data_IF_985722173770
#
_entry.id   IF_985722173770
#
_cell.length_a   1.000
_cell.length_b   1.000
_cell.length_c   1.000
_cell.angle_alpha   90.00
_cell.angle_beta   90.00
_cell.angle_gamma   90.00
#
_symmetry.space_group_name_H-M   'P 1'
#
loop_
_entity.id
_entity.type
_entity.pdbx_description
1 polymer ?
2 polymer ?
3 non-polymer ?
4 water ?
#
# COMPACT_ATOMS: atom_id res chain seq x y z
N UNK A 9 -8.87 -25.39 8.80
CA UNK A 9 -10.30 -25.48 8.60
C UNK A 9 -10.77 -24.45 7.57
N UNK A 10 -10.05 -23.34 7.48
CA UNK A 10 -10.39 -22.27 6.54
C UNK A 10 -10.05 -22.67 5.11
N UNK A 11 -9.00 -23.46 4.95
CA UNK A 11 -8.55 -23.89 3.64
C UNK A 11 -9.48 -24.92 3.02
N UNK A 12 -10.24 -25.61 3.87
CA UNK A 12 -11.13 -26.67 3.42
C UNK A 12 -12.46 -26.12 2.92
N UNK A 13 -12.75 -24.88 3.29
CA UNK A 13 -14.00 -24.22 2.88
C UNK A 13 -14.03 -24.01 1.37
N UNK A 14 -15.21 -24.06 0.79
CA UNK A 14 -15.44 -23.71 -0.59
C UNK A 14 -15.54 -22.21 -0.75
N UNK A 15 -15.57 -21.72 -1.97
CA UNK A 15 -15.61 -20.28 -2.23
C UNK A 15 -16.89 -19.65 -1.68
N UNK A 16 -18.02 -20.33 -1.88
CA UNK A 16 -19.30 -19.81 -1.39
C UNK A 16 -19.37 -19.88 0.13
N UNK A 17 -18.80 -20.93 0.71
CA UNK A 17 -18.72 -21.04 2.16
C UNK A 17 -17.87 -19.93 2.74
N UNK A 18 -16.81 -19.57 2.00
CA UNK A 18 -15.95 -18.45 2.40
C UNK A 18 -16.74 -17.14 2.39
N UNK A 19 -17.48 -16.91 1.32
CA UNK A 19 -18.28 -15.70 1.17
C UNK A 19 -19.35 -15.59 2.26
N UNK A 20 -20.11 -16.66 2.45
CA UNK A 20 -21.18 -16.67 3.44
C UNK A 20 -20.63 -16.45 4.84
N UNK A 21 -19.50 -17.07 5.14
CA UNK A 21 -18.87 -16.93 6.45
C UNK A 21 -18.45 -15.48 6.70
N UNK A 22 -17.91 -14.83 5.68
CA UNK A 22 -17.48 -13.44 5.79
C UNK A 22 -18.66 -12.49 5.92
N UNK A 23 -19.70 -12.73 5.14
CA UNK A 23 -20.90 -11.90 5.18
C UNK A 23 -21.60 -11.99 6.52
N UNK A 24 -21.64 -13.20 7.08
CA UNK A 24 -22.29 -13.43 8.37
C UNK A 24 -21.50 -12.79 9.50
N UNK A 25 -20.19 -12.62 9.29
CA UNK A 25 -19.31 -12.08 10.31
C UNK A 25 -19.29 -10.56 10.32
N UNK A 26 -19.99 -9.95 9.37
CA UNK A 26 -20.02 -8.50 9.25
C UNK A 26 -20.49 -7.81 10.52
N UNK A 27 -19.73 -6.80 10.97
CA UNK A 27 -20.09 -6.02 12.15
C UNK A 27 -21.28 -5.11 11.86
N UNK A 28 -21.98 -4.65 12.90
CA UNK A 28 -23.13 -3.77 12.68
C UNK A 28 -22.72 -2.34 12.36
N UNK A 29 -23.63 -1.58 11.74
CA UNK A 29 -23.39 -0.17 11.51
C UNK A 29 -23.83 0.62 12.73
N UNK A 30 -22.84 1.20 13.43
CA UNK A 30 -23.12 1.91 14.68
C UNK A 30 -23.54 3.35 14.42
N UNK A 31 -24.23 3.93 15.40
CA UNK A 31 -24.60 5.34 15.35
C UNK A 31 -23.65 6.15 16.21
N UNK A 32 -23.48 7.42 15.87
CA UNK A 32 -22.72 8.32 16.72
C UNK A 32 -23.65 8.94 17.75
N UNK A 33 -23.08 9.68 18.70
CA UNK A 33 -23.87 10.41 19.67
C UNK A 33 -24.71 11.46 18.96
N UNK A 34 -25.86 11.81 19.55
CA UNK A 34 -26.78 12.74 18.91
C UNK A 34 -26.62 14.17 19.43
N UNK A 39 -23.76 22.88 14.05
CA UNK A 39 -22.40 22.93 13.50
C UNK A 39 -21.36 22.38 14.44
N UNK A 40 -20.20 21.98 13.91
CA UNK A 40 -19.17 21.32 14.70
C UNK A 40 -17.97 22.22 14.99
N UNK A 41 -17.22 21.85 16.03
CA UNK A 41 -15.95 22.48 16.33
C UNK A 41 -14.85 21.44 16.14
N UNK A 42 -13.61 21.83 16.42
CA UNK A 42 -12.49 20.91 16.29
C UNK A 42 -12.56 19.82 17.36
N UNK A 43 -12.96 20.21 18.56
CA UNK A 43 -13.03 19.29 19.69
C UNK A 43 -14.25 18.39 19.61
N UNK A 44 -15.38 18.95 19.19
CA UNK A 44 -16.63 18.19 19.12
C UNK A 44 -16.62 17.20 17.95
N UNK A 45 -16.02 17.60 16.85
CA UNK A 45 -15.86 16.72 15.70
C UNK A 45 -15.02 15.52 16.08
N UNK A 46 -13.87 15.79 16.70
CA UNK A 46 -12.94 14.75 17.09
C UNK A 46 -13.54 13.87 18.19
N UNK A 47 -14.40 14.46 19.01
CA UNK A 47 -15.06 13.72 20.07
C UNK A 47 -16.00 12.66 19.54
N UNK A 48 -16.86 13.04 18.59
CA UNK A 48 -17.83 12.11 18.00
C UNK A 48 -17.14 10.97 17.27
N UNK A 49 -16.05 11.29 16.58
CA UNK A 49 -15.32 10.29 15.81
C UNK A 49 -14.55 9.32 16.70
N UNK A 50 -13.89 9.87 17.72
CA UNK A 50 -13.14 9.06 18.68
C UNK A 50 -14.06 8.07 19.39
N UNK A 51 -15.20 8.57 19.86
CA UNK A 51 -16.20 7.74 20.52
C UNK A 51 -16.70 6.63 19.59
N UNK A 52 -17.04 7.00 18.36
CA UNK A 52 -17.54 6.06 17.37
C UNK A 52 -16.52 5.00 17.01
N UNK A 53 -15.29 5.42 16.73
CA UNK A 53 -14.22 4.52 16.35
C UNK A 53 -13.90 3.54 17.47
N UNK A 54 -13.94 4.02 18.71
CA UNK A 54 -13.65 3.20 19.87
C UNK A 54 -14.66 2.08 20.06
N UNK A 55 -15.93 2.37 19.78
CA UNK A 55 -16.98 1.37 19.88
C UNK A 55 -16.90 0.39 18.71
N UNK A 56 -16.50 0.90 17.55
CA UNK A 56 -16.31 0.05 16.37
C UNK A 56 -15.21 -0.97 16.57
N UNK A 57 -14.17 -0.57 17.31
CA UNK A 57 -13.02 -1.43 17.58
C UNK A 57 -13.42 -2.72 18.26
N UNK A 58 -14.34 -2.61 19.23
CA UNK A 58 -14.82 -3.77 19.96
C UNK A 58 -15.48 -4.78 19.03
N UNK A 59 -16.30 -4.29 18.11
CA UNK A 59 -16.95 -5.14 17.13
C UNK A 59 -15.96 -5.69 16.10
N UNK A 60 -14.98 -4.87 15.72
CA UNK A 60 -13.96 -5.30 14.76
C UNK A 60 -13.19 -6.52 15.27
N UNK A 61 -12.87 -6.49 16.56
CA UNK A 61 -12.12 -7.57 17.20
C UNK A 61 -12.92 -8.88 17.19
N UNK A 62 -14.22 -8.78 17.40
CA UNK A 62 -15.08 -9.95 17.33
C UNK A 62 -15.31 -10.41 15.90
N UNK A 63 -15.30 -9.45 14.97
CA UNK A 63 -15.36 -9.77 13.55
C UNK A 63 -14.10 -10.50 13.12
N UNK A 64 -12.96 -10.05 13.64
CA UNK A 64 -11.66 -10.62 13.29
C UNK A 64 -11.57 -12.09 13.65
N UNK A 65 -12.05 -12.43 14.85
CA UNK A 65 -12.03 -13.82 15.31
C UNK A 65 -12.88 -14.73 14.42
N UNK A 66 -13.79 -14.13 13.66
CA UNK A 66 -14.66 -14.89 12.78
C UNK A 66 -14.14 -14.95 11.35
N UNK A 67 -13.07 -14.22 11.08
CA UNK A 67 -12.39 -14.34 9.78
C UNK A 67 -11.67 -15.67 9.73
N UNK A 68 -12.06 -16.53 8.77
CA UNK A 68 -11.49 -17.88 8.64
C UNK A 68 -9.95 -17.87 8.58
N UNK A 69 -9.32 -18.58 9.50
CA UNK A 69 -7.87 -18.64 9.55
C UNK A 69 -7.26 -17.79 10.64
N UNK A 70 -8.02 -16.79 11.09
CA UNK A 70 -7.51 -15.84 12.08
C UNK A 70 -7.42 -16.45 13.48
N UNK A 71 -8.27 -17.43 13.77
CA UNK A 71 -8.27 -18.09 15.07
C UNK A 71 -7.10 -19.07 15.19
N UNK A 72 -6.58 -19.50 14.04
CA UNK A 72 -5.49 -20.46 14.02
C UNK A 72 -4.16 -19.83 14.43
N UNK A 73 -4.15 -18.51 14.55
CA UNK A 73 -2.94 -17.78 14.91
C UNK A 73 -2.78 -17.65 16.41
N UNK A 74 -1.54 -17.47 16.85
CA UNK A 74 -1.25 -17.21 18.25
C UNK A 74 -1.89 -15.89 18.66
N UNK A 75 -2.11 -15.70 19.96
CA UNK A 75 -2.66 -14.45 20.47
C UNK A 75 -1.79 -13.27 20.05
N UNK A 76 -0.48 -13.44 20.21
CA UNK A 76 0.48 -12.39 19.85
C UNK A 76 0.37 -12.01 18.36
N UNK A 77 0.21 -13.02 17.52
CA UNK A 77 0.07 -12.79 16.08
C UNK A 77 -1.26 -12.10 15.75
N UNK A 78 -2.32 -12.52 16.42
CA UNK A 78 -3.62 -11.86 16.26
C UNK A 78 -3.53 -10.40 16.65
N UNK A 79 -2.90 -10.15 17.80
CA UNK A 79 -2.69 -8.80 18.30
C UNK A 79 -1.91 -7.94 17.31
N UNK A 80 -0.84 -8.51 16.76
CA UNK A 80 0.00 -7.79 15.80
C UNK A 80 -0.84 -7.31 14.61
N UNK A 81 -1.58 -8.22 14.00
CA UNK A 81 -2.35 -7.91 12.79
C UNK A 81 -3.38 -6.81 13.01
N UNK A 82 -4.10 -6.89 14.13
CA UNK A 82 -5.12 -5.91 14.46
C UNK A 82 -4.50 -4.54 14.73
N UNK A 83 -3.37 -4.53 15.43
CA UNK A 83 -2.65 -3.29 15.72
C UNK A 83 -2.20 -2.60 14.43
N UNK A 84 -1.86 -3.40 13.43
CA UNK A 84 -1.39 -2.88 12.15
C UNK A 84 -2.52 -2.43 11.24
N UNK A 85 -3.63 -3.15 11.27
CA UNK A 85 -4.66 -3.00 10.25
C UNK A 85 -5.90 -2.21 10.67
N UNK A 86 -6.02 -1.88 11.96
CA UNK A 86 -7.29 -1.41 12.49
C UNK A 86 -7.83 -0.13 11.84
N UNK A 87 -6.95 0.81 11.50
CA UNK A 87 -7.42 2.06 10.89
C UNK A 87 -7.76 1.85 9.42
N UNK A 88 -6.98 1.00 8.73
CA UNK A 88 -7.30 0.60 7.37
C UNK A 88 -8.69 -0.03 7.30
N UNK A 89 -8.95 -0.92 8.25
CA UNK A 89 -10.23 -1.64 8.31
C UNK A 89 -11.39 -0.69 8.61
N UNK A 90 -11.17 0.25 9.53
CA UNK A 90 -12.17 1.28 9.81
C UNK A 90 -12.41 2.13 8.57
N UNK A 91 -11.34 2.46 7.85
CA UNK A 91 -11.43 3.32 6.67
C UNK A 91 -12.15 2.67 5.50
N UNK A 92 -11.82 1.42 5.19
CA UNK A 92 -12.46 0.74 4.07
C UNK A 92 -13.94 0.51 4.39
N UNK A 93 -14.26 0.40 5.67
CA UNK A 93 -15.64 0.29 6.10
C UNK A 93 -16.37 1.60 5.91
N UNK A 94 -15.72 2.69 6.28
CA UNK A 94 -16.25 4.04 6.07
C UNK A 94 -16.50 4.31 4.59
N UNK A 95 -15.50 3.99 3.78
CA UNK A 95 -15.55 4.18 2.34
C UNK A 95 -16.69 3.36 1.72
N UNK A 96 -16.86 2.13 2.19
CA UNK A 96 -17.88 1.23 1.67
C UNK A 96 -19.30 1.76 1.86
N UNK A 97 -19.64 2.16 3.08
CA UNK A 97 -20.99 2.64 3.36
C UNK A 97 -21.18 4.10 2.93
N UNK A 98 -20.16 4.67 2.32
CA UNK A 98 -20.26 6.03 1.79
C UNK A 98 -20.51 6.01 0.29
N UNK A 99 -20.55 4.82 -0.29
CA UNK A 99 -20.70 4.66 -1.74
C UNK A 99 -21.99 5.26 -2.30
N UNK A 100 -23.11 4.98 -1.65
CA UNK A 100 -24.40 5.47 -2.14
C UNK A 100 -24.62 6.95 -1.80
N UNK A 101 -23.60 7.59 -1.25
CA UNK A 101 -23.68 9.01 -0.92
C UNK A 101 -22.51 9.78 -1.51
N UNK A 102 -22.50 9.97 -2.84
CA UNK A 102 -21.40 10.63 -3.56
C UNK A 102 -21.09 12.02 -3.03
N UNK A 103 -19.81 12.29 -2.75
CA UNK A 103 -19.40 13.57 -2.24
C UNK A 103 -19.55 13.70 -0.73
N UNK A 104 -19.97 12.61 -0.10
CA UNK A 104 -20.17 12.60 1.35
C UNK A 104 -19.56 11.36 1.99
N UNK A 105 -19.27 11.46 3.29
CA UNK A 105 -18.77 10.32 4.05
C UNK A 105 -19.75 9.94 5.15
N UNK A 106 -20.27 8.72 5.07
CA UNK A 106 -21.25 8.23 6.04
C UNK A 106 -20.56 7.56 7.23
N UNK A 107 -20.09 8.38 8.16
CA UNK A 107 -19.45 7.87 9.38
C UNK A 107 -20.44 7.03 10.18
N UNK A 108 -21.67 7.52 10.26
CA UNK A 108 -22.78 6.82 10.89
C UNK A 108 -24.04 7.28 10.20
N UNK A 109 -25.13 6.50 10.29
CA UNK A 109 -26.39 6.90 9.64
C UNK A 109 -26.86 8.30 10.07
N UNK A 110 -26.51 8.71 11.28
CA UNK A 110 -26.86 10.03 11.77
C UNK A 110 -25.65 10.96 11.81
N UNK A 111 -24.62 10.61 11.05
CA UNK A 111 -23.42 11.44 10.95
C UNK A 111 -22.86 11.41 9.53
N UNK A 112 -23.49 12.17 8.64
CA UNK A 112 -23.07 12.26 7.25
C UNK A 112 -22.39 13.59 6.99
N UNK A 113 -21.13 13.56 6.58
CA UNK A 113 -20.34 14.77 6.46
C UNK A 113 -19.82 15.03 5.05
N UNK A 114 -19.63 16.32 4.73
CA UNK A 114 -18.98 16.71 3.49
C UNK A 114 -17.57 17.22 3.80
N UNK A 115 -16.78 17.46 2.75
CA UNK A 115 -15.40 17.87 2.93
C UNK A 115 -15.30 19.25 3.57
N UNK A 116 -16.39 20.00 3.50
CA UNK A 116 -16.44 21.32 4.11
C UNK A 116 -16.45 21.26 5.62
N UNK A 117 -17.07 20.22 6.16
CA UNK A 117 -17.04 19.97 7.60
C UNK A 117 -15.68 19.41 7.98
N UNK A 118 -14.98 18.85 7.00
CA UNK A 118 -13.68 18.25 7.23
C UNK A 118 -12.62 19.25 7.63
N UNK A 119 -12.82 20.51 7.28
CA UNK A 119 -11.84 21.55 7.60
C UNK A 119 -11.90 21.97 9.06
N UNK A 120 -12.99 21.61 9.73
CA UNK A 120 -13.17 21.93 11.15
C UNK A 120 -12.01 21.40 11.98
N UNK A 121 -11.43 20.30 11.52
CA UNK A 121 -10.19 19.78 12.08
C UNK A 121 -9.04 20.08 11.13
N UNK A 122 -7.99 20.70 11.65
CA UNK A 122 -6.88 21.18 10.83
C UNK A 122 -6.05 20.05 10.23
N UNK A 123 -6.48 19.54 9.08
CA UNK A 123 -5.74 18.51 8.38
C UNK A 123 -6.58 17.31 8.02
N UNK A 124 -7.87 17.37 8.36
CA UNK A 124 -8.78 16.27 8.04
C UNK A 124 -9.17 16.31 6.57
N UNK A 125 -9.14 17.51 6.00
CA UNK A 125 -9.57 17.72 4.61
C UNK A 125 -8.69 16.96 3.61
N UNK A 126 -7.40 16.84 3.89
CA UNK A 126 -6.50 16.08 3.03
C UNK A 126 -6.91 14.61 2.98
N UNK A 127 -7.15 14.02 4.14
CA UNK A 127 -7.53 12.61 4.20
C UNK A 127 -9.00 12.44 3.82
N UNK A 128 -9.81 13.46 4.09
CA UNK A 128 -11.21 13.47 3.68
C UNK A 128 -11.34 13.26 2.18
N UNK A 129 -10.58 14.05 1.42
CA UNK A 129 -10.61 13.98 -0.03
C UNK A 129 -10.12 12.62 -0.54
N UNK A 130 -9.12 12.06 0.13
CA UNK A 130 -8.62 10.74 -0.22
C UNK A 130 -9.68 9.67 0.00
N UNK A 131 -10.40 9.79 1.10
CA UNK A 131 -11.49 8.86 1.42
C UNK A 131 -12.62 8.97 0.40
N UNK A 132 -12.97 10.20 0.06
CA UNK A 132 -14.00 10.45 -0.95
C UNK A 132 -13.57 9.91 -2.31
N UNK A 133 -12.29 10.07 -2.62
CA UNK A 133 -11.74 9.55 -3.87
C UNK A 133 -11.87 8.04 -3.93
N UNK A 134 -11.63 7.38 -2.80
CA UNK A 134 -11.71 5.93 -2.72
C UNK A 134 -13.15 5.45 -2.90
N UNK A 135 -14.09 6.16 -2.27
CA UNK A 135 -15.50 5.81 -2.37
C UNK A 135 -16.00 5.95 -3.81
N UNK A 136 -15.59 7.04 -4.45
CA UNK A 136 -15.95 7.28 -5.85
C UNK A 136 -15.35 6.22 -6.75
N UNK A 137 -14.15 5.76 -6.41
CA UNK A 137 -13.49 4.70 -7.15
C UNK A 137 -14.27 3.39 -7.02
N UNK A 138 -14.71 3.07 -5.80
CA UNK A 138 -15.52 1.89 -5.57
C UNK A 138 -16.86 1.97 -6.29
N UNK A 139 -17.46 3.15 -6.27
CA UNK A 139 -18.74 3.37 -6.94
C UNK A 139 -18.58 3.25 -8.45
N UNK A 140 -17.46 3.76 -8.97
CA UNK A 140 -17.15 3.63 -10.39
C UNK A 140 -17.01 2.17 -10.78
N UNK A 141 -16.39 1.38 -9.91
CA UNK A 141 -16.14 -0.03 -10.19
C UNK A 141 -17.35 -0.91 -9.90
N UNK A 142 -18.38 -0.32 -9.29
CA UNK A 142 -19.56 -1.05 -8.84
C UNK A 142 -19.15 -2.20 -7.92
N UNK A 143 -18.42 -1.86 -6.86
CA UNK A 143 -17.94 -2.83 -5.90
C UNK A 143 -19.09 -3.55 -5.21
N UNK A 144 -19.06 -4.88 -5.23
CA UNK A 144 -20.10 -5.68 -4.60
C UNK A 144 -19.72 -6.03 -3.16
N UNK A 145 -20.74 -6.25 -2.32
CA UNK A 145 -20.53 -6.56 -0.93
C UNK A 145 -19.68 -7.80 -0.70
N UNK A 146 -19.83 -8.79 -1.58
CA UNK A 146 -19.04 -10.01 -1.51
C UNK A 146 -17.57 -9.72 -1.76
N UNK A 147 -17.30 -8.76 -2.64
CA UNK A 147 -15.94 -8.33 -2.92
C UNK A 147 -15.38 -7.53 -1.75
N UNK A 148 -16.22 -6.66 -1.18
CA UNK A 148 -15.81 -5.80 -0.07
C UNK A 148 -15.33 -6.59 1.15
N UNK A 149 -16.05 -7.64 1.51
CA UNK A 149 -15.70 -8.41 2.70
C UNK A 149 -14.43 -9.20 2.48
N UNK A 150 -14.15 -9.54 1.22
CA UNK A 150 -12.90 -10.23 0.89
C UNK A 150 -11.71 -9.28 1.02
N UNK A 151 -11.87 -8.07 0.49
CA UNK A 151 -10.83 -7.04 0.58
C UNK A 151 -10.50 -6.69 2.03
N UNK A 152 -11.54 -6.58 2.85
CA UNK A 152 -11.35 -6.21 4.26
C UNK A 152 -10.63 -7.31 5.02
N UNK A 153 -10.92 -8.56 4.69
CA UNK A 153 -10.22 -9.70 5.28
C UNK A 153 -8.76 -9.72 4.82
N UNK A 154 -8.54 -9.39 3.56
CA UNK A 154 -7.19 -9.33 3.00
C UNK A 154 -6.34 -8.31 3.74
N UNK A 155 -6.93 -7.14 4.00
CA UNK A 155 -6.26 -6.09 4.78
C UNK A 155 -5.82 -6.60 6.14
N UNK A 156 -6.71 -7.32 6.81
CA UNK A 156 -6.44 -7.84 8.15
C UNK A 156 -5.25 -8.81 8.17
N UNK A 157 -5.18 -9.69 7.18
CA UNK A 157 -4.18 -10.73 7.15
C UNK A 157 -2.87 -10.30 6.50
N UNK A 158 -2.93 -9.28 5.65
CA UNK A 158 -1.76 -8.88 4.89
C UNK A 158 -0.94 -7.75 5.50
N UNK A 159 -1.63 -6.78 6.08
CA UNK A 159 -0.99 -5.51 6.48
C UNK A 159 0.15 -5.68 7.48
N UNK A 160 0.07 -6.70 8.33
CA UNK A 160 1.10 -6.91 9.33
C UNK A 160 2.03 -8.07 9.06
N UNK A 161 1.78 -8.81 7.98
CA UNK A 161 2.46 -10.09 7.78
C UNK A 161 3.99 -9.98 7.62
N UNK A 162 4.50 -8.81 7.27
CA UNK A 162 5.93 -8.64 7.04
C UNK A 162 6.64 -7.89 8.16
N UNK A 163 5.95 -7.67 9.27
CA UNK A 163 6.53 -6.95 10.40
C UNK A 163 6.61 -7.84 11.64
N UNK A 164 6.40 -9.14 11.45
CA UNK A 164 6.55 -10.11 12.52
C UNK A 164 7.97 -10.12 13.06
N UNK A 175 4.44 -17.58 8.80
CA UNK A 175 3.70 -16.71 7.90
C UNK A 175 2.98 -17.52 6.83
N UNK A 176 3.38 -18.77 6.68
CA UNK A 176 2.91 -19.60 5.58
C UNK A 176 1.41 -19.92 5.67
N UNK A 177 0.91 -20.07 6.90
CA UNK A 177 -0.52 -20.26 7.11
C UNK A 177 -1.30 -19.06 6.57
N UNK A 178 -0.86 -17.87 6.96
CA UNK A 178 -1.48 -16.62 6.53
C UNK A 178 -1.50 -16.49 5.02
N UNK A 179 -0.39 -16.82 4.38
CA UNK A 179 -0.26 -16.71 2.93
C UNK A 179 -1.20 -17.67 2.20
N UNK A 180 -1.41 -18.86 2.74
CA UNK A 180 -2.32 -19.82 2.12
C UNK A 180 -3.78 -19.39 2.30
N UNK A 181 -4.07 -18.70 3.40
CA UNK A 181 -5.40 -18.15 3.61
C UNK A 181 -5.63 -17.00 2.62
N UNK A 182 -4.60 -16.18 2.43
CA UNK A 182 -4.65 -15.09 1.48
C UNK A 182 -4.91 -15.58 0.06
N UNK A 183 -4.26 -16.69 -0.30
CA UNK A 183 -4.49 -17.31 -1.60
C UNK A 183 -5.94 -17.76 -1.74
N UNK A 184 -6.50 -18.27 -0.65
CA UNK A 184 -7.87 -18.78 -0.67
C UNK A 184 -8.87 -17.64 -0.91
N UNK A 185 -8.57 -16.47 -0.35
CA UNK A 185 -9.42 -15.31 -0.56
C UNK A 185 -9.29 -14.81 -2.00
N UNK A 186 -8.09 -14.93 -2.56
CA UNK A 186 -7.88 -14.61 -3.97
C UNK A 186 -8.72 -15.53 -4.84
N UNK A 187 -8.70 -16.82 -4.54
CA UNK A 187 -9.55 -17.79 -5.22
C UNK A 187 -11.02 -17.40 -5.10
N UNK A 188 -11.38 -16.89 -3.93
CA UNK A 188 -12.76 -16.51 -3.66
C UNK A 188 -13.15 -15.27 -4.47
N UNK A 189 -12.25 -14.29 -4.51
CA UNK A 189 -12.47 -13.08 -5.30
C UNK A 189 -12.65 -13.40 -6.77
N UNK A 190 -11.79 -14.24 -7.32
CA UNK A 190 -11.89 -14.67 -8.70
C UNK A 190 -13.21 -15.43 -8.94
N UNK A 191 -13.56 -16.28 -7.98
CA UNK A 191 -14.81 -17.04 -8.04
C UNK A 191 -16.03 -16.12 -8.15
N UNK A 192 -16.01 -15.03 -7.39
CA UNK A 192 -17.09 -14.06 -7.42
C UNK A 192 -17.20 -13.36 -8.76
N UNK A 193 -16.04 -13.06 -9.35
CA UNK A 193 -15.99 -12.35 -10.62
C UNK A 193 -16.41 -13.23 -11.78
N UNK A 194 -16.02 -14.50 -11.73
CA UNK A 194 -16.43 -15.46 -12.75
C UNK A 194 -17.94 -15.67 -12.70
N UNK A 195 -18.49 -15.63 -11.49
CA UNK A 195 -19.93 -15.75 -11.28
C UNK A 195 -20.68 -14.56 -11.88
N UNK A 196 -20.10 -13.38 -11.75
CA UNK A 196 -20.72 -12.15 -12.25
C UNK A 196 -20.69 -12.08 -13.77
N UNK A 197 -19.99 -13.02 -14.40
CA UNK A 197 -19.97 -13.12 -15.85
C UNK A 197 -18.79 -12.44 -16.51
N UNK A 198 -17.78 -12.12 -15.72
CA UNK A 198 -16.58 -11.48 -16.25
C UNK A 198 -15.72 -12.47 -17.03
N UNK A 199 -15.10 -11.99 -18.11
CA UNK A 199 -14.21 -12.83 -18.90
C UNK A 199 -12.90 -13.06 -18.15
N UNK A 200 -12.04 -13.91 -18.70
CA UNK A 200 -10.75 -14.20 -18.09
C UNK A 200 -9.90 -12.95 -17.94
N UNK A 201 -9.89 -12.13 -18.99
CA UNK A 201 -9.12 -10.89 -18.97
C UNK A 201 -9.68 -9.91 -17.96
N UNK A 202 -11.00 -9.77 -17.96
CA UNK A 202 -11.68 -8.85 -17.04
C UNK A 202 -11.49 -9.27 -15.59
N UNK A 203 -11.31 -10.57 -15.36
CA UNK A 203 -11.17 -11.11 -14.01
C UNK A 203 -9.86 -10.69 -13.35
N UNK A 204 -8.73 -10.88 -14.03
CA UNK A 204 -7.45 -10.51 -13.41
C UNK A 204 -7.26 -9.00 -13.43
N UNK A 205 -7.85 -8.32 -14.41
CA UNK A 205 -7.79 -6.87 -14.48
C UNK A 205 -8.51 -6.23 -13.29
N UNK A 206 -9.70 -6.73 -12.98
CA UNK A 206 -10.46 -6.21 -11.85
C UNK A 206 -9.79 -6.56 -10.53
N UNK A 207 -9.24 -7.77 -10.45
CA UNK A 207 -8.51 -8.21 -9.27
C UNK A 207 -7.36 -7.25 -8.96
N UNK A 208 -6.58 -6.92 -9.99
CA UNK A 208 -5.47 -5.99 -9.84
C UNK A 208 -5.95 -4.62 -9.40
N UNK A 209 -7.01 -4.13 -10.03
CA UNK A 209 -7.59 -2.84 -9.70
C UNK A 209 -7.99 -2.76 -8.23
N UNK A 210 -8.66 -3.81 -7.75
CA UNK A 210 -9.09 -3.84 -6.35
C UNK A 210 -7.91 -3.86 -5.38
N UNK A 211 -6.88 -4.63 -5.72
CA UNK A 211 -5.74 -4.78 -4.82
C UNK A 211 -4.85 -3.54 -4.79
N UNK A 212 -4.82 -2.80 -5.90
CA UNK A 212 -4.03 -1.58 -5.96
C UNK A 212 -4.63 -0.51 -5.06
N UNK A 213 -5.96 -0.51 -4.96
CA UNK A 213 -6.67 0.43 -4.09
C UNK A 213 -6.25 0.22 -2.63
N UNK A 214 -5.87 -1.01 -2.29
CA UNK A 214 -5.40 -1.33 -0.95
C UNK A 214 -4.11 -0.58 -0.59
N UNK A 215 -3.32 -0.24 -1.61
CA UNK A 215 -2.10 0.54 -1.39
C UNK A 215 -2.44 1.95 -0.94
N UNK A 216 -3.47 2.52 -1.55
CA UNK A 216 -4.02 3.81 -1.16
C UNK A 216 -4.63 3.82 0.23
N UNK A 217 -5.29 2.74 0.59
CA UNK A 217 -5.91 2.61 1.90
C UNK A 217 -4.82 2.57 2.96
N UNK A 218 -3.72 1.86 2.66
CA UNK A 218 -2.55 1.86 3.52
C UNK A 218 -2.00 3.27 3.69
N UNK A 219 -1.95 4.01 2.58
CA UNK A 219 -1.43 5.37 2.58
C UNK A 219 -2.29 6.29 3.43
N UNK A 220 -3.60 6.20 3.27
CA UNK A 220 -4.52 7.01 4.07
C UNK A 220 -4.35 6.69 5.55
N UNK A 221 -4.25 5.41 5.86
CA UNK A 221 -4.05 4.95 7.24
C UNK A 221 -2.74 5.49 7.83
N UNK A 222 -1.68 5.49 7.02
CA UNK A 222 -0.39 6.02 7.48
C UNK A 222 -0.47 7.50 7.83
N UNK A 223 -1.10 8.28 6.96
CA UNK A 223 -1.29 9.71 7.21
C UNK A 223 -2.23 9.92 8.40
N UNK A 224 -3.17 9.00 8.55
CA UNK A 224 -4.13 9.04 9.64
C UNK A 224 -3.47 8.81 10.99
N UNK A 225 -2.69 7.74 11.09
CA UNK A 225 -1.93 7.43 12.30
C UNK A 225 -1.06 8.61 12.71
N UNK A 226 -0.49 9.27 11.70
CA UNK A 226 0.46 10.36 11.90
C UNK A 226 -0.15 11.51 12.68
N UNK A 227 -1.43 11.75 12.46
CA UNK A 227 -2.11 12.86 13.12
C UNK A 227 -2.66 12.46 14.51
N UNK A 228 -2.91 11.18 14.73
CA UNK A 228 -3.42 10.71 16.02
C UNK A 228 -2.33 10.83 17.08
N UNK A 229 -1.09 10.61 16.66
CA UNK A 229 0.05 10.78 17.53
C UNK A 229 0.26 12.27 17.85
N UNK A 230 -0.18 13.13 16.94
CA UNK A 230 0.01 14.57 17.08
C UNK A 230 -1.16 15.24 17.80
N UNK A 231 -2.21 14.48 18.08
CA UNK A 231 -3.29 14.94 18.97
C UNK A 231 -3.36 14.26 20.32
N UNK A 232 -2.65 13.15 20.47
CA UNK A 232 -2.37 12.65 21.80
C UNK A 232 -1.45 13.67 22.44
N UNK A 233 -0.77 14.42 21.57
CA UNK A 233 0.25 15.39 21.95
C UNK A 233 -0.07 16.79 21.42
N UNK A 234 -0.75 17.62 22.20
CA UNK A 234 -1.28 17.25 23.51
C UNK A 234 -2.76 16.94 23.38
N UNK A 235 -3.39 16.55 24.49
CA UNK A 235 -4.79 16.16 24.49
C UNK A 235 -5.71 17.29 24.00
N UNK A 239 -8.83 10.52 23.83
CA UNK A 239 -8.55 9.18 23.31
C UNK A 239 -8.61 8.13 24.41
N UNK A 240 -9.35 7.07 24.17
CA UNK A 240 -9.51 5.99 25.15
C UNK A 240 -8.20 5.22 25.31
N UNK A 241 -8.08 4.49 26.42
CA UNK A 241 -6.90 3.69 26.69
C UNK A 241 -6.70 2.62 25.63
N UNK A 242 -7.80 2.08 25.11
CA UNK A 242 -7.74 1.09 24.05
C UNK A 242 -7.20 1.72 22.76
N UNK A 243 -7.70 2.92 22.44
CA UNK A 243 -7.20 3.65 21.28
C UNK A 243 -5.75 4.05 21.45
N UNK A 244 -5.37 4.40 22.67
CA UNK A 244 -3.99 4.79 22.96
C UNK A 244 -3.04 3.61 22.77
N UNK A 245 -3.50 2.41 23.12
CA UNK A 245 -2.67 1.22 22.97
C UNK A 245 -2.58 0.78 21.51
N UNK A 246 -3.64 0.99 20.75
CA UNK A 246 -3.62 0.76 19.32
C UNK A 246 -2.62 1.71 18.65
N UNK A 247 -2.53 2.91 19.18
CA UNK A 247 -1.67 3.95 18.63
C UNK A 247 -0.19 3.73 18.93
N UNK A 248 0.11 3.41 20.18
CA UNK A 248 1.50 3.22 20.62
C UNK A 248 2.23 2.17 19.80
N UNK A 249 1.48 1.24 19.22
CA UNK A 249 2.05 0.17 18.41
C UNK A 249 2.59 0.71 17.08
N UNK A 250 2.16 1.91 16.70
CA UNK A 250 2.60 2.52 15.44
C UNK A 250 3.66 3.59 15.65
N UNK A 251 4.23 3.65 16.86
CA UNK A 251 5.23 4.67 17.18
C UNK A 251 6.47 4.05 17.80
N UNK B 8 -2.19 7.22 -28.50
CA UNK B 8 -1.27 6.53 -27.61
C UNK B 8 -0.52 5.42 -28.33
N UNK B 9 0.79 5.37 -28.21
CA UNK B 9 1.54 4.15 -28.52
C UNK B 9 1.19 2.98 -27.59
N UNK B 10 0.95 3.31 -26.33
CA UNK B 10 1.07 2.35 -25.24
C UNK B 10 0.07 1.22 -25.41
N UNK B 11 -1.11 1.59 -25.86
CA UNK B 11 -2.23 0.68 -25.86
C UNK B 11 -2.01 -0.44 -26.83
N UNK B 12 -1.16 -0.19 -27.83
CA UNK B 12 -1.10 -1.05 -29.00
C UNK B 12 -0.09 -2.17 -28.87
N UNK B 13 0.56 -2.21 -27.72
CA UNK B 13 1.69 -3.09 -27.47
C UNK B 13 1.24 -4.48 -27.03
N UNK B 14 1.88 -5.50 -27.59
CA UNK B 14 1.70 -6.86 -27.11
C UNK B 14 2.40 -6.98 -25.76
N UNK B 15 2.16 -8.09 -25.06
CA UNK B 15 2.77 -8.31 -23.76
C UNK B 15 4.29 -8.37 -23.86
N UNK B 16 4.78 -9.05 -24.89
CA UNK B 16 6.21 -9.19 -25.10
C UNK B 16 6.87 -7.85 -25.42
N UNK B 17 6.19 -7.02 -26.21
CA UNK B 17 6.71 -5.70 -26.53
C UNK B 17 6.67 -4.77 -25.33
N UNK B 18 5.70 -4.99 -24.44
CA UNK B 18 5.65 -4.26 -23.18
C UNK B 18 6.87 -4.57 -22.34
N UNK B 19 7.18 -5.86 -22.20
CA UNK B 19 8.34 -6.30 -21.42
C UNK B 19 9.64 -5.75 -21.98
N UNK B 20 9.81 -5.84 -23.29
CA UNK B 20 11.01 -5.36 -23.96
C UNK B 20 11.24 -3.87 -23.69
N UNK B 21 10.17 -3.08 -23.84
CA UNK B 21 10.24 -1.64 -23.60
C UNK B 21 10.72 -1.34 -22.18
N UNK B 22 10.14 -2.04 -21.21
CA UNK B 22 10.49 -1.83 -19.81
C UNK B 22 11.92 -2.28 -19.51
N UNK B 23 12.30 -3.44 -20.05
CA UNK B 23 13.64 -3.98 -19.83
C UNK B 23 14.71 -3.06 -20.41
N UNK B 24 14.47 -2.54 -21.61
CA UNK B 24 15.42 -1.64 -22.26
C UNK B 24 15.52 -0.30 -21.55
N UNK B 25 14.46 0.05 -20.81
CA UNK B 25 14.38 1.34 -20.13
C UNK B 25 14.99 1.31 -18.74
N UNK B 26 15.46 0.15 -18.30
CA UNK B 26 16.02 0.01 -16.97
C UNK B 26 17.20 0.94 -16.72
N UNK B 27 17.15 1.68 -15.60
CA UNK B 27 18.27 2.54 -15.22
C UNK B 27 19.50 1.72 -14.85
N UNK B 28 20.68 2.33 -14.84
CA UNK B 28 21.87 1.57 -14.44
C UNK B 28 21.98 1.43 -12.93
N UNK B 29 22.80 0.48 -12.47
CA UNK B 29 23.08 0.36 -11.05
C UNK B 29 24.29 1.23 -10.72
N UNK B 30 24.04 2.29 -9.95
CA UNK B 30 25.08 3.26 -9.66
C UNK B 30 25.94 2.84 -8.47
N UNK B 31 27.15 3.40 -8.41
CA UNK B 31 28.02 3.18 -7.29
C UNK B 31 27.91 4.31 -6.28
N UNK B 32 28.12 3.98 -5.03
CA UNK B 32 28.32 4.92 -3.97
C UNK B 32 29.75 5.44 -3.88
N UNK B 33 29.92 6.43 -3.04
CA UNK B 33 31.21 7.02 -2.79
C UNK B 33 31.91 6.34 -1.65
N UNK B 34 31.39 5.21 -1.20
CA UNK B 34 31.78 4.68 0.08
C UNK B 34 33.27 4.48 0.10
N UNK B 35 33.94 5.02 1.10
CA UNK B 35 35.35 4.73 1.29
C UNK B 35 35.41 3.84 2.45
N UNK B 36 35.80 2.53 2.22
CA UNK B 36 36.04 1.76 3.44
C UNK B 36 37.22 2.39 4.09
N UNK B 37 37.30 2.34 5.42
CA UNK B 37 38.32 3.10 6.08
C UNK B 37 38.22 4.55 5.63
N UNK B 38 37.05 5.15 5.79
CA UNK B 38 36.40 5.23 7.10
C UNK B 38 35.86 3.90 7.58
N UNK B 39 35.96 3.62 8.86
CA UNK B 39 34.82 2.96 9.51
C UNK B 39 33.73 3.98 9.72
N UNK B 40 32.49 3.55 9.80
CA UNK B 40 31.41 4.43 9.48
C UNK B 40 31.45 5.58 10.46
N UNK B 41 31.20 6.78 9.98
CA UNK B 41 30.82 7.85 10.86
C UNK B 41 29.55 7.44 11.50
N UNK B 42 28.62 6.99 10.69
CA UNK B 42 27.22 6.98 11.06
C UNK B 42 26.62 8.36 11.12
N UNK B 43 27.26 9.35 10.52
CA UNK B 43 26.50 10.27 9.71
C UNK B 43 27.13 10.62 8.40
N UNK B 44 28.27 9.99 8.11
CA UNK B 44 28.72 9.89 6.76
C UNK B 44 27.71 9.07 5.98
N UNK B 45 27.15 8.08 6.64
CA UNK B 45 26.37 7.07 5.96
C UNK B 45 25.14 7.66 5.31
N UNK B 46 24.51 8.61 5.97
CA UNK B 46 23.42 9.34 5.39
C UNK B 46 23.82 10.19 4.22
N UNK B 47 25.00 10.77 4.29
CA UNK B 47 25.56 11.49 3.16
C UNK B 47 25.74 10.55 1.98
N UNK B 48 26.28 9.37 2.26
CA UNK B 48 26.46 8.33 1.24
C UNK B 48 25.13 7.95 0.58
N UNK B 49 24.13 7.70 1.42
CA UNK B 49 22.82 7.28 0.93
C UNK B 49 22.09 8.42 0.21
N UNK B 50 22.24 9.63 0.72
CA UNK B 50 21.62 10.80 0.10
C UNK B 50 22.24 11.10 -1.27
N UNK B 51 23.56 11.11 -1.33
CA UNK B 51 24.27 11.33 -2.58
C UNK B 51 23.90 10.28 -3.62
N UNK B 52 23.76 9.04 -3.16
CA UNK B 52 23.38 7.94 -4.04
C UNK B 52 21.96 8.10 -4.56
N UNK B 53 21.02 8.34 -3.63
CA UNK B 53 19.62 8.52 -4.00
C UNK B 53 19.42 9.68 -4.94
N UNK B 54 20.19 10.75 -4.72
CA UNK B 54 20.11 11.95 -5.55
C UNK B 54 20.54 11.67 -6.99
N UNK B 55 21.60 10.88 -7.16
CA UNK B 55 22.06 10.52 -8.50
C UNK B 55 21.08 9.55 -9.15
N UNK B 56 20.51 8.64 -8.35
CA UNK B 56 19.51 7.70 -8.84
C UNK B 56 18.25 8.40 -9.33
N UNK B 57 17.87 9.47 -8.65
CA UNK B 57 16.67 10.24 -9.02
C UNK B 57 16.75 10.76 -10.44
N UNK B 58 17.94 11.22 -10.84
CA UNK B 58 18.15 11.73 -12.18
C UNK B 58 17.86 10.65 -13.22
N UNK B 59 18.34 9.44 -12.96
CA UNK B 59 18.10 8.31 -13.85
C UNK B 59 16.65 7.87 -13.80
N UNK B 60 16.04 7.95 -12.61
CA UNK B 60 14.64 7.58 -12.45
C UNK B 60 13.72 8.48 -13.27
N UNK B 61 14.03 9.78 -13.27
CA UNK B 61 13.26 10.76 -14.02
C UNK B 61 13.28 10.45 -15.51
N UNK B 62 14.46 10.11 -16.02
CA UNK B 62 14.59 9.74 -17.43
C UNK B 62 14.05 8.34 -17.71
N UNK B 63 14.02 7.50 -16.67
CA UNK B 63 13.40 6.19 -16.79
C UNK B 63 11.88 6.31 -16.95
N UNK B 64 11.29 7.21 -16.16
CA UNK B 64 9.84 7.41 -16.18
C UNK B 64 9.34 7.81 -17.56
N UNK B 65 10.13 8.61 -18.27
CA UNK B 65 9.79 9.04 -19.62
C UNK B 65 9.63 7.86 -20.57
N UNK B 66 10.34 6.78 -20.30
CA UNK B 66 10.34 5.62 -21.19
C UNK B 66 9.32 4.57 -20.75
N UNK B 67 8.60 4.85 -19.68
CA UNK B 67 7.50 3.99 -19.25
C UNK B 67 6.28 4.31 -20.10
N UNK B 68 5.75 3.29 -20.80
CA UNK B 68 4.60 3.44 -21.73
C UNK B 68 3.44 4.21 -21.11
N UNK B 69 3.05 5.30 -21.76
CA UNK B 69 1.91 6.09 -21.33
C UNK B 69 2.28 7.32 -20.51
N UNK B 70 3.48 7.31 -19.94
CA UNK B 70 3.90 8.39 -19.05
C UNK B 70 4.06 9.74 -19.77
N UNK B 71 4.47 9.69 -21.03
CA UNK B 71 4.66 10.92 -21.80
C UNK B 71 3.34 11.44 -22.38
N UNK B 72 2.29 10.64 -22.25
CA UNK B 72 0.97 11.06 -22.69
C UNK B 72 0.28 11.91 -21.63
N UNK B 73 0.97 12.11 -20.51
CA UNK B 73 0.44 12.90 -19.41
C UNK B 73 1.02 14.30 -19.42
N UNK B 74 0.33 15.24 -18.77
CA UNK B 74 0.82 16.61 -18.65
C UNK B 74 2.05 16.65 -17.76
N UNK B 75 2.83 17.72 -17.87
CA UNK B 75 4.00 17.90 -17.03
C UNK B 75 3.61 17.93 -15.56
N UNK B 76 2.48 18.57 -15.27
CA UNK B 76 1.96 18.66 -13.91
C UNK B 76 1.70 17.29 -13.32
N UNK B 77 1.10 16.40 -14.12
CA UNK B 77 0.78 15.05 -13.66
C UNK B 77 2.03 14.19 -13.55
N UNK B 78 2.99 14.38 -14.47
CA UNK B 78 4.25 13.66 -14.40
C UNK B 78 5.00 14.01 -13.12
N UNK B 79 5.04 15.30 -12.81
CA UNK B 79 5.66 15.78 -11.58
C UNK B 79 5.01 15.16 -10.35
N UNK B 80 3.68 15.12 -10.35
CA UNK B 80 2.93 14.61 -9.22
C UNK B 80 3.18 13.12 -8.98
N UNK B 81 3.14 12.33 -10.06
CA UNK B 81 3.36 10.89 -9.96
C UNK B 81 4.73 10.57 -9.38
N UNK B 82 5.75 11.33 -9.80
CA UNK B 82 7.11 11.13 -9.33
C UNK B 82 7.29 11.59 -7.88
N UNK B 83 6.65 12.70 -7.52
CA UNK B 83 6.72 13.21 -6.15
C UNK B 83 6.17 12.19 -5.16
N UNK B 84 5.14 11.47 -5.59
CA UNK B 84 4.48 10.49 -4.74
C UNK B 84 5.24 9.17 -4.68
N UNK B 85 5.83 8.77 -5.80
CA UNK B 85 6.32 7.40 -5.95
C UNK B 85 7.83 7.23 -5.85
N UNK B 86 8.59 8.32 -5.82
CA UNK B 86 10.04 8.23 -5.99
C UNK B 86 10.74 7.37 -4.92
N UNK B 87 10.31 7.46 -3.67
CA UNK B 87 10.95 6.69 -2.61
C UNK B 87 10.56 5.21 -2.73
N UNK B 88 9.29 4.95 -3.05
CA UNK B 88 8.83 3.59 -3.32
C UNK B 88 9.66 2.93 -4.40
N UNK B 89 9.90 3.69 -5.47
CA UNK B 89 10.64 3.18 -6.63
C UNK B 89 12.10 2.91 -6.28
N UNK B 90 12.70 3.82 -5.50
CA UNK B 90 14.05 3.58 -4.99
C UNK B 90 14.09 2.32 -4.12
N UNK B 91 13.05 2.14 -3.32
CA UNK B 91 13.00 1.02 -2.38
C UNK B 91 12.85 -0.33 -3.08
N UNK B 92 11.98 -0.40 -4.09
CA UNK B 92 11.76 -1.67 -4.76
C UNK B 92 12.97 -2.03 -5.63
N UNK B 93 13.69 -1.01 -6.09
CA UNK B 93 14.92 -1.23 -6.83
C UNK B 93 15.96 -1.83 -5.90
N UNK B 94 16.04 -1.27 -4.70
CA UNK B 94 16.98 -1.74 -3.68
C UNK B 94 16.74 -3.19 -3.28
N UNK B 95 15.49 -3.53 -2.98
CA UNK B 95 15.17 -4.88 -2.51
C UNK B 95 15.34 -5.90 -3.64
N UNK B 96 15.19 -5.46 -4.89
CA UNK B 96 15.38 -6.33 -6.05
C UNK B 96 16.85 -6.72 -6.23
N UNK B 97 17.74 -5.74 -6.16
CA UNK B 97 19.16 -6.03 -6.33
C UNK B 97 19.76 -6.61 -5.05
N UNK B 98 18.96 -6.66 -3.99
CA UNK B 98 19.39 -7.25 -2.73
C UNK B 98 18.91 -8.69 -2.58
N UNK B 99 18.17 -9.17 -3.58
CA UNK B 99 17.56 -10.49 -3.54
C UNK B 99 18.57 -11.62 -3.30
N UNK B 100 19.75 -11.51 -3.92
CA UNK B 100 20.74 -12.57 -3.81
C UNK B 100 21.70 -12.35 -2.64
N UNK B 101 21.34 -11.44 -1.75
CA UNK B 101 22.16 -11.15 -0.59
C UNK B 101 21.36 -11.24 0.70
N UNK B 102 21.11 -12.47 1.16
CA UNK B 102 20.31 -12.72 2.38
C UNK B 102 20.81 -11.94 3.59
N UNK B 103 19.90 -11.25 4.26
CA UNK B 103 20.21 -10.52 5.48
C UNK B 103 20.96 -9.22 5.27
N UNK B 104 21.17 -8.83 4.01
CA UNK B 104 21.84 -7.56 3.71
C UNK B 104 21.15 -6.80 2.59
N UNK B 105 21.40 -5.49 2.53
CA UNK B 105 20.83 -4.63 1.50
C UNK B 105 21.92 -4.10 0.58
N UNK B 106 21.79 -4.37 -0.71
CA UNK B 106 22.78 -3.93 -1.69
C UNK B 106 22.42 -2.54 -2.21
N UNK B 107 22.79 -1.51 -1.47
CA UNK B 107 22.54 -0.13 -1.86
C UNK B 107 23.32 0.21 -3.13
N UNK B 108 24.52 -0.35 -3.21
CA UNK B 108 25.38 -0.21 -4.37
C UNK B 108 26.32 -1.42 -4.38
N UNK B 109 26.87 -1.78 -5.56
CA UNK B 109 27.80 -2.92 -5.62
C UNK B 109 28.94 -2.82 -4.61
N UNK B 110 29.29 -1.60 -4.22
CA UNK B 110 30.34 -1.39 -3.23
C UNK B 110 29.77 -0.92 -1.89
N UNK B 111 28.48 -1.10 -1.68
CA UNK B 111 27.85 -0.73 -0.41
C UNK B 111 26.80 -1.76 -0.01
N UNK B 112 27.25 -2.85 0.62
CA UNK B 112 26.37 -3.91 1.08
C UNK B 112 26.26 -3.86 2.60
N UNK B 113 25.06 -3.61 3.12
CA UNK B 113 24.92 -3.30 4.54
C UNK B 113 24.00 -4.28 5.27
N UNK B 114 24.30 -4.52 6.55
CA UNK B 114 23.47 -5.36 7.40
C UNK B 114 22.58 -4.52 8.32
N UNK B 115 21.82 -5.20 9.19
CA UNK B 115 20.97 -4.55 10.17
C UNK B 115 21.73 -3.68 11.15
N UNK B 116 22.92 -4.17 11.51
CA UNK B 116 23.70 -3.56 12.58
C UNK B 116 24.26 -2.25 12.18
N UNK B 117 24.55 -2.10 10.89
CA UNK B 117 25.20 -0.90 10.40
C UNK B 117 24.10 0.03 10.05
N UNK B 118 22.92 -0.52 10.15
CA UNK B 118 21.69 0.25 10.05
C UNK B 118 21.54 1.15 11.23
N UNK B 119 21.89 0.60 12.38
CA UNK B 119 21.63 1.25 13.65
C UNK B 119 22.43 2.54 13.69
N UNK B 120 23.37 2.68 12.78
CA UNK B 120 24.20 3.85 12.77
C UNK B 120 23.30 5.04 12.62
N UNK B 121 22.06 4.82 12.20
CA UNK B 121 21.09 5.93 12.23
C UNK B 121 19.76 5.65 12.92
N UNK B 122 19.30 6.64 13.64
CA UNK B 122 18.51 6.33 14.80
C UNK B 122 17.25 5.63 14.37
N UNK B 123 16.58 6.19 13.39
CA UNK B 123 15.34 5.67 12.86
C UNK B 123 15.43 4.34 12.15
N UNK B 124 16.50 4.17 11.40
CA UNK B 124 16.48 3.42 10.18
C UNK B 124 16.18 1.96 10.37
N UNK B 125 16.58 1.39 11.49
CA UNK B 125 16.58 -0.10 11.54
C UNK B 125 15.21 -0.64 11.15
N UNK B 126 14.20 0.15 11.47
CA UNK B 126 12.83 -0.26 11.38
C UNK B 126 12.51 -0.43 9.91
N UNK B 127 12.82 0.61 9.15
CA UNK B 127 12.70 0.58 7.71
C UNK B 127 13.66 -0.47 7.15
N UNK B 128 14.83 -0.60 7.77
CA UNK B 128 15.84 -1.56 7.32
C UNK B 128 15.30 -2.99 7.39
N UNK B 129 14.67 -3.34 8.50
CA UNK B 129 14.08 -4.66 8.68
C UNK B 129 12.96 -4.97 7.69
N UNK B 130 12.16 -3.96 7.38
CA UNK B 130 11.06 -4.13 6.44
C UNK B 130 11.57 -4.33 5.02
N UNK B 131 12.63 -3.61 4.67
CA UNK B 131 13.24 -3.77 3.36
C UNK B 131 13.81 -5.18 3.20
N UNK B 132 14.44 -5.68 4.26
CA UNK B 132 14.97 -7.04 4.28
C UNK B 132 13.87 -8.08 4.13
N UNK B 133 12.77 -7.88 4.85
CA UNK B 133 11.64 -8.80 4.78
C UNK B 133 11.04 -8.83 3.39
N UNK B 134 10.99 -7.67 2.74
CA UNK B 134 10.48 -7.55 1.38
C UNK B 134 11.37 -8.30 0.40
N UNK B 135 12.68 -8.13 0.55
CA UNK B 135 13.65 -8.80 -0.31
C UNK B 135 13.57 -10.31 -0.12
N UNK B 136 13.43 -10.74 1.12
CA UNK B 136 13.26 -12.16 1.44
C UNK B 136 12.00 -12.71 0.76
N UNK B 137 10.94 -11.90 0.77
CA UNK B 137 9.69 -12.28 0.14
C UNK B 137 9.85 -12.48 -1.37
N UNK B 138 10.57 -11.56 -2.01
CA UNK B 138 10.85 -11.67 -3.44
C UNK B 138 11.67 -12.92 -3.74
N UNK B 139 12.63 -13.22 -2.87
CA UNK B 139 13.48 -14.40 -3.02
C UNK B 139 12.67 -15.68 -2.93
N UNK B 140 11.77 -15.72 -1.94
CA UNK B 140 10.89 -16.86 -1.71
C UNK B 140 9.98 -17.11 -2.91
N UNK B 141 9.41 -16.04 -3.45
CA UNK B 141 8.54 -16.14 -4.61
C UNK B 141 9.34 -16.32 -5.90
N UNK B 142 10.65 -16.16 -5.79
CA UNK B 142 11.54 -16.15 -6.95
C UNK B 142 11.04 -15.17 -8.00
N UNK B 143 10.93 -13.90 -7.60
CA UNK B 143 10.49 -12.83 -8.49
C UNK B 143 11.40 -12.75 -9.71
N UNK B 144 10.78 -12.60 -10.89
CA UNK B 144 11.53 -12.51 -12.13
C UNK B 144 11.76 -11.05 -12.52
N UNK B 145 12.82 -10.81 -13.29
CA UNK B 145 13.16 -9.48 -13.74
C UNK B 145 12.05 -8.85 -14.57
N UNK B 146 11.39 -9.68 -15.37
CA UNK B 146 10.28 -9.22 -16.18
C UNK B 146 9.09 -8.82 -15.31
N UNK B 147 8.90 -9.53 -14.21
CA UNK B 147 7.84 -9.19 -13.26
C UNK B 147 8.20 -7.93 -12.48
N UNK B 148 9.49 -7.78 -12.17
CA UNK B 148 9.96 -6.64 -11.39
C UNK B 148 9.75 -5.31 -12.12
N UNK B 149 10.09 -5.26 -13.40
CA UNK B 149 9.94 -4.02 -14.16
C UNK B 149 8.46 -3.66 -14.32
N UNK B 150 7.60 -4.68 -14.34
CA UNK B 150 6.16 -4.46 -14.39
C UNK B 150 5.68 -3.82 -13.09
N UNK B 151 6.10 -4.38 -11.97
CA UNK B 151 5.71 -3.89 -10.66
C UNK B 151 6.16 -2.45 -10.44
N UNK B 152 7.39 -2.15 -10.85
CA UNK B 152 7.95 -0.82 -10.68
C UNK B 152 7.18 0.23 -11.48
N UNK B 153 6.79 -0.14 -12.70
CA UNK B 153 5.98 0.75 -13.54
C UNK B 153 4.60 0.97 -12.94
N UNK B 154 4.04 -0.08 -12.33
CA UNK B 154 2.75 0.02 -11.66
C UNK B 154 2.81 1.03 -10.53
N UNK B 155 3.89 0.97 -9.76
CA UNK B 155 4.11 1.90 -8.65
C UNK B 155 4.12 3.36 -9.13
N UNK B 156 4.83 3.61 -10.22
CA UNK B 156 4.91 4.93 -10.81
C UNK B 156 3.54 5.49 -11.18
N UNK B 157 2.75 4.65 -11.86
CA UNK B 157 1.45 5.09 -12.37
C UNK B 157 0.35 5.12 -11.30
N UNK B 158 0.45 4.23 -10.32
CA UNK B 158 -0.65 4.06 -9.36
C UNK B 158 -0.56 4.91 -8.10
N UNK B 159 0.64 5.10 -7.59
CA UNK B 159 0.82 5.71 -6.27
C UNK B 159 0.26 7.13 -6.15
N UNK B 160 0.15 7.83 -7.26
CA UNK B 160 -0.35 9.19 -7.25
C UNK B 160 -1.64 9.39 -8.02
N UNK B 161 -2.23 8.29 -8.48
CA UNK B 161 -3.41 8.38 -9.33
C UNK B 161 -4.66 8.79 -8.55
N UNK B 162 -4.59 8.69 -7.22
CA UNK B 162 -5.66 9.18 -6.36
C UNK B 162 -5.19 10.42 -5.63
N UNK B 163 -4.09 10.99 -6.11
CA UNK B 163 -3.50 12.22 -5.56
C UNK B 163 -3.25 12.11 -4.05
N UNK B 171 -13.29 18.29 -15.05
CA UNK B 171 -12.70 17.00 -15.34
C UNK B 171 -11.58 17.15 -16.37
N UNK B 172 -10.80 16.08 -16.58
CA UNK B 172 -9.70 16.16 -17.54
C UNK B 172 -9.98 15.20 -18.74
N UNK B 173 -9.97 13.85 -18.60
CA UNK B 173 -9.49 13.09 -17.45
C UNK B 173 -8.50 11.99 -17.88
N UNK B 174 -7.23 12.28 -17.61
CA UNK B 174 -6.14 11.36 -17.96
C UNK B 174 -6.03 10.24 -16.93
N UNK B 175 -6.81 10.34 -15.85
CA UNK B 175 -6.82 9.31 -14.83
C UNK B 175 -7.29 7.99 -15.41
N UNK B 176 -8.22 8.07 -16.36
CA UNK B 176 -8.74 6.92 -17.07
C UNK B 176 -7.61 6.33 -17.93
N UNK B 177 -6.90 7.21 -18.63
CA UNK B 177 -5.80 6.81 -19.50
C UNK B 177 -4.76 5.99 -18.75
N UNK B 178 -4.46 6.40 -17.52
CA UNK B 178 -3.53 5.68 -16.67
C UNK B 178 -4.08 4.30 -16.31
N UNK B 179 -5.38 4.23 -16.05
CA UNK B 179 -6.05 2.97 -15.72
C UNK B 179 -5.95 1.97 -16.87
N UNK B 180 -6.05 2.48 -18.09
CA UNK B 180 -5.92 1.62 -19.28
C UNK B 180 -4.53 1.00 -19.34
N UNK B 181 -3.51 1.81 -19.08
CA UNK B 181 -2.14 1.34 -19.11
C UNK B 181 -1.88 0.38 -17.97
N UNK B 182 -2.43 0.68 -16.80
CA UNK B 182 -2.31 -0.20 -15.64
C UNK B 182 -2.91 -1.58 -15.92
N UNK B 183 -4.05 -1.60 -16.63
CA UNK B 183 -4.67 -2.85 -17.02
C UNK B 183 -3.77 -3.61 -17.97
N UNK B 184 -3.11 -2.90 -18.85
CA UNK B 184 -2.21 -3.50 -19.79
C UNK B 184 -1.03 -4.17 -19.13
N UNK B 185 -0.51 -3.57 -18.08
CA UNK B 185 0.60 -4.13 -17.33
C UNK B 185 0.12 -5.39 -16.60
N UNK B 186 -1.14 -5.39 -16.18
CA UNK B 186 -1.72 -6.56 -15.54
C UNK B 186 -1.79 -7.73 -16.54
N UNK B 187 -2.22 -7.42 -17.75
CA UNK B 187 -2.27 -8.41 -18.82
C UNK B 187 -0.88 -8.97 -19.09
N UNK B 188 0.12 -8.10 -18.98
CA UNK B 188 1.51 -8.47 -19.22
C UNK B 188 2.02 -9.43 -18.15
N UNK B 189 1.73 -9.12 -16.90
CA UNK B 189 2.11 -9.99 -15.77
C UNK B 189 1.53 -11.38 -15.93
N UNK B 190 0.23 -11.44 -16.23
CA UNK B 190 -0.46 -12.71 -16.46
C UNK B 190 0.18 -13.49 -17.60
N UNK B 191 0.46 -12.78 -18.70
CA UNK B 191 1.11 -13.38 -19.86
C UNK B 191 2.44 -14.02 -19.50
N UNK B 192 3.18 -13.37 -18.60
CA UNK B 192 4.47 -13.88 -18.14
C UNK B 192 4.30 -15.16 -17.33
N UNK B 193 3.34 -15.16 -16.42
CA UNK B 193 3.10 -16.29 -15.54
C UNK B 193 2.58 -17.51 -16.29
N UNK B 194 1.71 -17.26 -17.28
CA UNK B 194 1.17 -18.33 -18.10
C UNK B 194 2.27 -18.99 -18.91
N UNK B 195 3.32 -18.23 -19.23
CA UNK B 195 4.45 -18.75 -19.98
C UNK B 195 5.35 -19.61 -19.09
N UNK B 196 5.36 -19.31 -17.80
CA UNK B 196 6.22 -20.02 -16.85
C UNK B 196 5.61 -21.36 -16.44
N UNK B 197 4.48 -21.72 -17.04
CA UNK B 197 3.85 -23.00 -16.77
C UNK B 197 2.92 -22.98 -15.57
N UNK B 198 2.46 -21.80 -15.19
CA UNK B 198 1.55 -21.65 -14.06
C UNK B 198 0.10 -21.86 -14.50
N UNK B 199 -0.68 -22.53 -13.65
CA UNK B 199 -2.11 -22.70 -13.91
C UNK B 199 -2.82 -21.38 -13.69
N UNK B 200 -4.05 -21.27 -14.18
CA UNK B 200 -4.84 -20.06 -14.03
C UNK B 200 -4.99 -19.67 -12.57
N UNK B 201 -5.22 -20.66 -11.71
CA UNK B 201 -5.30 -20.43 -10.28
C UNK B 201 -4.00 -19.87 -9.75
N UNK B 202 -2.89 -20.45 -10.18
CA UNK B 202 -1.56 -20.01 -9.75
C UNK B 202 -1.24 -18.61 -10.27
N UNK B 203 -1.68 -18.30 -11.49
CA UNK B 203 -1.47 -16.99 -12.07
C UNK B 203 -2.16 -15.90 -11.26
N UNK B 204 -3.42 -16.13 -10.95
CA UNK B 204 -4.17 -15.20 -10.14
C UNK B 204 -3.63 -15.06 -8.77
N UNK B 205 -3.25 -16.15 -8.17
CA UNK B 205 -2.70 -16.14 -6.82
C UNK B 205 -1.38 -15.37 -6.77
N UNK B 206 -0.49 -15.65 -7.72
CA UNK B 206 0.80 -14.96 -7.78
C UNK B 206 0.61 -13.47 -8.04
N UNK B 207 -0.31 -13.14 -8.95
CA UNK B 207 -0.64 -11.76 -9.25
C UNK B 207 -1.04 -11.00 -8.00
N UNK B 208 -1.91 -11.61 -7.21
CA UNK B 208 -2.36 -11.03 -5.96
C UNK B 208 -1.21 -10.86 -4.99
N UNK B 209 -0.41 -11.91 -4.85
CA UNK B 209 0.76 -11.91 -3.96
C UNK B 209 1.70 -10.75 -4.26
N UNK B 210 1.95 -10.50 -5.55
CA UNK B 210 2.84 -9.43 -5.96
C UNK B 210 2.29 -8.04 -5.65
N UNK B 211 1.01 -7.84 -5.92
CA UNK B 211 0.39 -6.53 -5.74
C UNK B 211 0.20 -6.19 -4.27
N UNK B 212 0.04 -7.21 -3.43
CA UNK B 212 -0.10 -6.98 -1.99
C UNK B 212 1.21 -6.49 -1.39
N UNK B 213 2.33 -6.88 -1.99
CA UNK B 213 3.63 -6.42 -1.52
C UNK B 213 3.76 -4.91 -1.73
N UNK B 214 3.06 -4.39 -2.73
CA UNK B 214 3.08 -2.96 -3.02
C UNK B 214 2.51 -2.12 -1.88
N UNK B 215 1.59 -2.69 -1.10
CA UNK B 215 1.04 -1.98 0.05
C UNK B 215 2.10 -1.83 1.14
N UNK B 216 2.95 -2.85 1.26
CA UNK B 216 4.04 -2.79 2.23
C UNK B 216 5.14 -1.84 1.78
N UNK B 217 5.31 -1.71 0.47
CA UNK B 217 6.28 -0.77 -0.07
C UNK B 217 5.77 0.65 0.12
N UNK B 218 4.46 0.84 -0.02
CA UNK B 218 3.85 2.13 0.29
C UNK B 218 4.06 2.46 1.76
N UNK B 219 3.87 1.45 2.61
CA UNK B 219 4.05 1.59 4.04
C UNK B 219 5.47 2.02 4.39
N UNK B 220 6.45 1.33 3.83
CA UNK B 220 7.86 1.65 4.07
C UNK B 220 8.20 3.07 3.63
N UNK B 221 7.70 3.45 2.45
CA UNK B 221 7.93 4.79 1.93
C UNK B 221 7.38 5.84 2.89
N UNK B 222 6.13 5.64 3.34
CA UNK B 222 5.50 6.54 4.27
C UNK B 222 6.29 6.69 5.57
N UNK B 223 6.66 5.55 6.16
CA UNK B 223 7.44 5.57 7.39
C UNK B 223 8.78 6.26 7.18
N UNK B 224 9.38 6.03 6.01
CA UNK B 224 10.63 6.67 5.65
C UNK B 224 10.45 8.17 5.51
N UNK B 225 9.41 8.56 4.78
CA UNK B 225 9.09 9.97 4.56
C UNK B 225 8.90 10.72 5.87
N UNK B 226 8.34 10.05 6.88
CA UNK B 226 8.12 10.67 8.18
C UNK B 226 9.42 11.18 8.81
N UNK B 227 10.41 10.29 8.92
CA UNK B 227 11.68 10.63 9.53
C UNK B 227 12.42 11.73 8.76
N UNK B 228 12.18 11.79 7.46
CA UNK B 228 12.74 12.85 6.63
C UNK B 228 12.17 14.21 7.03
N UNK B 229 10.87 14.24 7.28
CA UNK B 229 10.20 15.46 7.72
C UNK B 229 10.48 15.76 9.20
N UNK B 230 11.67 15.40 9.66
CA UNK B 230 12.08 15.63 11.04
C UNK B 230 13.61 15.65 11.14
N UNK B 238 20.36 16.92 5.70
CA UNK B 238 21.43 16.56 4.77
C UNK B 238 20.87 16.15 3.41
N UNK B 239 20.13 17.05 2.76
CA UNK B 239 19.44 16.71 1.52
C UNK B 239 19.88 17.59 0.35
N UNK B 240 19.82 17.01 -0.84
CA UNK B 240 20.14 17.75 -2.06
C UNK B 240 18.96 18.61 -2.49
N UNK B 241 19.19 19.50 -3.44
CA UNK B 241 18.14 20.42 -3.89
C UNK B 241 17.02 19.71 -4.65
N UNK B 242 17.36 18.59 -5.30
CA UNK B 242 16.35 17.81 -5.99
C UNK B 242 15.51 17.02 -5.00
N UNK B 243 16.16 16.46 -3.99
CA UNK B 243 15.46 15.73 -2.93
C UNK B 243 14.57 16.66 -2.12
N UNK B 244 15.11 17.82 -1.76
CA UNK B 244 14.36 18.82 -0.99
C UNK B 244 13.07 19.23 -1.69
N UNK B 245 13.09 19.22 -3.02
CA UNK B 245 11.88 19.51 -3.78
C UNK B 245 10.89 18.36 -3.72
N UNK B 246 11.39 17.13 -3.86
CA UNK B 246 10.56 15.94 -3.79
C UNK B 246 9.82 15.88 -2.45
N UNK B 247 10.49 16.31 -1.39
CA UNK B 247 9.89 16.39 -0.06
C UNK B 247 9.05 17.65 0.08
N UNK B 248 7.89 17.66 -0.57
CA UNK B 248 7.00 18.81 -0.51
C UNK B 248 6.42 19.00 0.88
N UNK C 2 -2.33 -6.00 31.01
CA UNK C 2 -1.42 -4.99 30.51
C UNK C 2 -1.77 -4.56 29.08
N UNK C 3 -2.52 -5.39 28.38
CA UNK C 3 -3.03 -5.05 27.06
C UNK C 3 -4.52 -5.36 26.94
N UNK C 4 -5.31 -4.32 26.73
CA UNK C 4 -6.75 -4.45 26.58
C UNK C 4 -7.12 -5.33 25.40
N UNK C 5 -6.36 -5.21 24.32
CA UNK C 5 -6.58 -5.99 23.11
C UNK C 5 -6.46 -7.48 23.39
N UNK C 6 -5.57 -7.85 24.30
CA UNK C 6 -5.43 -9.23 24.74
C UNK C 6 -6.74 -9.75 25.31
N UNK C 7 -7.35 -8.95 26.18
CA UNK C 7 -8.59 -9.35 26.85
C UNK C 7 -9.74 -9.50 25.87
N UNK C 8 -9.88 -8.52 24.97
CA UNK C 8 -10.99 -8.50 24.03
C UNK C 8 -10.93 -9.67 23.05
N UNK C 9 -9.72 -10.13 22.75
CA UNK C 9 -9.53 -11.27 21.86
C UNK C 9 -9.84 -12.60 22.55
N UNK C 10 -9.43 -12.72 23.81
CA UNK C 10 -9.67 -13.93 24.58
C UNK C 10 -11.16 -14.10 24.88
N UNK C 11 -11.83 -12.97 25.15
CA UNK C 11 -13.24 -12.99 25.48
C UNK C 11 -14.10 -13.32 24.27
N UNK D 3 11.37 24.59 -10.18
CA UNK D 3 11.23 23.17 -9.94
C UNK D 3 12.17 22.36 -10.83
N UNK D 4 13.20 21.77 -10.23
CA UNK D 4 14.17 20.97 -10.96
C UNK D 4 13.51 19.78 -11.66
N UNK D 5 12.57 19.16 -10.96
CA UNK D 5 11.85 18.00 -11.49
C UNK D 5 11.19 18.32 -12.84
N UNK D 6 10.50 19.44 -12.92
CA UNK D 6 9.84 19.87 -14.14
C UNK D 6 10.85 20.13 -15.25
N UNK D 7 12.01 20.67 -14.88
CA UNK D 7 13.06 20.98 -15.85
C UNK D 7 13.64 19.71 -16.48
N UNK D 8 14.08 18.79 -15.63
CA UNK D 8 14.65 17.52 -16.09
C UNK D 8 13.64 16.70 -16.88
N UNK D 9 12.35 16.93 -16.61
CA UNK D 9 11.29 16.23 -17.33
C UNK D 9 11.05 16.83 -18.71
N UNK D 10 11.53 18.05 -18.93
CA UNK D 10 11.30 18.77 -20.19
C UNK D 10 12.40 18.58 -21.22
N UNK D 11 13.62 18.32 -20.75
CA UNK D 11 14.78 18.21 -21.64
C UNK D 11 14.62 17.11 -22.69
#
# INVERSE_FOLDING_TARGET
>A
IKRSKKNSLALSLTADQMVSALLDAEPPILYSEYDPTRPFSEASMMGLLTNLADRELVHMINWAKRVPGFVDLTLHDQVHLLECAWLEILMIGLVWRSMEHPGKLLFAPNLLLDRNQGKCVEGMVEIFDMLLATSSRFRMMNLQGEEFVCLKSIILLNSGVYTFLSSTLKSLEEKDHIHRVLDKITDTLIHLMAKAGLTLQQQHQRLAQLLLILSHIRHMSNKGMEHLYSMKCKNVVPLSDLLLEMLDAHRLHAPTS
>B
IKRSKKNSLALSLTADQMVSALLDAEPPILYSEYDPTRPFSEASMMGLLTNLADRELVHMINWAKRVPGFVDLTLHDQVHLLECAWLEILMIGLVWRSMEHPGKLLFAPNLLLDRNQGKCVEGMVEIFDMLLATSSRFRMMNLQGEEFVCLKSIILLNSGVYTFLSSTLKSLEEKDHIHRVLDKITDTLIHLMAKAGLTLQQQHQRLAQLLLILSHIRHMSNKGMEHLYSMKCKNVVPLSDLLLEMLDAHRLHAPTS
>C
KHKILHRLLQDSSS
>D
KHKILHRLLQDSSS
#
